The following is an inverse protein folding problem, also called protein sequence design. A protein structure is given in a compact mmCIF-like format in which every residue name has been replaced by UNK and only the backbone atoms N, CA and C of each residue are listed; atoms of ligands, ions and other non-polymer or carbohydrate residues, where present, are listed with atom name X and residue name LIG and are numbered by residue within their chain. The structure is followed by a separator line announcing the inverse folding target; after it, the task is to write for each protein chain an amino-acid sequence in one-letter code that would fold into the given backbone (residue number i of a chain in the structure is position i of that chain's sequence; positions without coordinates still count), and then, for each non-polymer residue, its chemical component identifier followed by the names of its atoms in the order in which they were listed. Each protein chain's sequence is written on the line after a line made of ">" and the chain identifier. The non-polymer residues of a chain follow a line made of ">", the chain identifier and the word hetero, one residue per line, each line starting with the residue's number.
data_IF_263366377930
#
_entry.id   IF_263366377930
#
_cell.length_a   1.000
_cell.length_b   1.000
_cell.length_c   1.000
_cell.angle_alpha   90.00
_cell.angle_beta   90.00
_cell.angle_gamma   90.00
#
_symmetry.space_group_name_H-M   'P 1'
#
loop_
_entity.id
_entity.type
_entity.pdbx_description
1 polymer ?
#
# COMPACT_ATOMS: atom_id res chain seq x y z
N UNK A 1 31.80 7.01 12.94
CA UNK A 1 31.27 6.17 13.96
C UNK A 1 30.66 5.45 13.48
N UNK A 2 30.77 4.39 14.62
CA UNK A 2 30.41 3.19 14.13
C UNK A 2 29.37 2.92 15.36
N UNK A 3 28.02 2.88 14.39
CA UNK A 3 26.85 2.00 14.44
C UNK A 3 27.10 0.57 15.60
N UNK A 4 27.19 0.55 16.61
CA UNK A 4 27.15 -1.21 17.11
C UNK A 4 26.61 -1.50 17.75
N UNK A 5 25.11 -1.21 17.88
CA UNK A 5 24.08 -1.32 18.18
C UNK A 5 22.58 -0.62 17.81
N UNK A 6 22.15 -1.04 16.69
CA UNK A 6 21.41 -1.40 15.86
C UNK A 6 20.64 -2.84 15.97
N UNK A 7 19.48 -2.76 16.48
CA UNK A 7 18.80 -4.10 16.25
C UNK A 7 18.17 -3.93 14.80
N UNK A 8 19.37 -5.40 13.87
CA UNK A 8 19.70 -5.61 12.66
C UNK A 8 18.42 -6.43 12.11
N UNK A 9 17.16 -6.82 13.16
CA UNK A 9 16.48 -7.67 13.05
C UNK A 9 15.31 -7.23 12.81
N UNK A 10 14.96 -5.92 12.62
CA UNK A 10 13.93 -5.18 12.19
C UNK A 10 14.43 -3.91 10.91
N UNK A 11 13.10 -3.62 10.30
CA UNK A 11 13.94 -2.50 9.59
C UNK A 11 13.94 -1.30 10.20
N UNK A 12 14.81 -0.12 10.36
CA UNK A 12 14.86 0.99 10.93
C UNK A 12 15.39 1.87 9.41
N UNK A 13 15.31 3.64 9.40
CA UNK A 13 16.23 4.47 8.66
C UNK A 13 16.93 5.36 10.13
N UNK A 14 18.15 5.27 8.95
CA UNK A 14 19.41 5.86 9.50
C UNK A 14 19.69 7.31 8.88
N UNK A 15 20.14 8.53 9.25
CA UNK A 15 21.01 9.40 8.09
C UNK A 15 21.61 10.20 8.95
N UNK A 16 22.64 10.69 8.13
CA UNK A 16 24.26 10.89 8.16
C UNK A 16 23.66 12.41 8.28
N UNK A 17 24.16 13.49 9.77
CA UNK A 17 24.81 14.88 9.34
C UNK A 17 26.28 14.98 9.31
N UNK A 18 26.74 16.20 8.36
CA UNK A 18 28.76 16.59 8.34
C UNK A 18 28.10 17.85 8.70
N UNK A 19 29.04 18.39 9.47
CA UNK A 19 29.57 19.31 9.52
C UNK A 19 31.01 19.76 9.77
N UNK A 20 31.05 20.92 9.20
CA UNK A 20 32.65 21.06 8.90
C UNK A 20 33.08 22.46 10.05
N UNK A 21 33.99 22.53 11.04
CA UNK A 21 34.40 23.20 11.79
C UNK A 21 35.45 23.49 11.55
N UNK A 22 35.99 24.97 11.88
CA UNK A 22 37.20 25.59 11.17
C UNK A 22 37.40 27.00 12.18
N UNK A 23 38.35 27.33 12.36
CA UNK A 23 38.79 28.42 13.29
C UNK A 23 37.70 29.80 12.65
N UNK A 24 37.17 29.64 11.70
CA UNK A 24 36.41 31.04 11.32
C UNK A 24 34.93 30.59 11.65
N UNK A 25 34.29 29.40 12.48
CA UNK A 25 32.84 28.59 12.66
C UNK A 25 33.13 27.53 12.39
N UNK A 26 31.36 27.44 12.57
CA UNK A 26 30.55 25.80 11.90
C UNK A 26 30.05 26.47 10.57
N UNK A 27 29.92 25.03 9.62
CA UNK A 27 29.42 25.13 8.79
C UNK A 27 27.98 24.72 8.96
N UNK A 28 26.77 24.82 8.03
CA UNK A 28 25.83 24.53 7.79
C UNK A 28 26.04 22.73 8.04
N UNK A 29 24.88 22.20 8.60
CA UNK A 29 24.76 20.97 8.68
C UNK A 29 24.69 20.38 6.97
N UNK A 30 25.25 19.25 6.88
CA UNK A 30 24.94 18.61 5.11
C UNK A 30 23.88 16.90 5.89
N UNK A 31 22.81 16.61 5.33
CA UNK A 31 22.74 15.64 5.95
C UNK A 31 22.66 14.37 4.85
N UNK A 32 22.79 13.21 5.11
CA UNK A 32 22.55 11.88 4.17
C UNK A 32 21.09 11.71 3.81
N UNK A 33 20.85 11.45 2.59
CA UNK A 33 19.48 10.82 2.36
C UNK A 33 19.35 9.66 3.47
N UNK A 34 17.43 9.58 3.88
CA UNK A 34 17.02 8.77 4.58
C UNK A 34 18.04 7.02 3.98
N UNK A 35 18.71 6.01 4.83
CA UNK A 35 18.70 4.70 4.61
C UNK A 35 18.46 3.76 5.16
N UNK A 36 17.56 3.00 4.91
CA UNK A 36 17.15 1.72 5.55
C UNK A 36 17.88 0.54 5.62
N UNK A 37 18.24 0.45 6.69
CA UNK A 37 19.12 -0.61 7.23
C UNK A 37 18.16 -2.15 7.85
N UNK A 38 18.61 -2.96 7.93
CA UNK A 38 17.96 -4.83 8.52
C UNK A 38 17.53 -4.81 7.15
N UNK A 39 16.26 -6.31 7.61
CA UNK A 39 15.97 -7.02 6.29
C UNK A 39 14.89 -6.35 5.63
N UNK A 40 14.96 -6.46 4.43
CA UNK A 40 14.24 -5.81 3.69
C UNK A 40 12.28 -6.93 3.80
N UNK A 41 11.16 -6.12 3.45
CA UNK A 41 9.73 -6.58 3.78
C UNK A 41 9.70 -7.38 2.34
N UNK A 42 9.05 -8.83 2.53
CA UNK A 42 8.99 -9.78 2.03
C UNK A 42 7.78 -9.26 1.07
N UNK A 43 7.70 -9.86 -0.53
CA UNK A 43 6.28 -9.66 -1.03
C UNK A 43 5.11 -10.96 -0.91
N UNK A 44 4.18 -10.90 -1.10
CA UNK A 44 3.27 -9.72 -1.61
C UNK A 44 3.01 -8.61 -0.03
N UNK A 45 3.62 -7.35 -0.33
CA UNK A 45 3.41 -6.18 0.24
C UNK A 45 2.11 -5.56 0.09
N UNK A 46 2.07 -4.98 1.67
CA UNK A 46 0.63 -4.23 1.49
C UNK A 46 0.51 -3.91 2.73
N UNK A 47 0.45 -2.24 2.79
CA UNK A 47 0.22 -1.12 3.30
C UNK A 47 -0.74 -0.34 3.01
N UNK A 48 -1.99 -0.36 4.12
CA UNK A 48 -3.27 0.00 4.17
C UNK A 48 -3.23 1.30 5.14
N UNK A 49 -2.68 1.63 6.22
CA UNK A 49 -2.79 3.05 6.62
C UNK A 49 -3.82 2.45 7.98
N UNK A 50 -4.08 1.45 8.25
CA UNK A 50 -5.11 1.03 8.71
C UNK A 50 -5.14 1.38 10.28
N UNK A 51 -6.26 2.22 10.77
CA UNK A 51 -6.86 2.92 11.83
C UNK A 51 -5.74 4.34 11.83
N UNK A 52 -5.45 4.96 10.82
CA UNK A 52 -4.18 6.12 10.65
C UNK A 52 -2.98 5.82 11.49
N UNK A 53 -2.90 4.41 11.24
CA UNK A 53 -0.85 3.87 11.29
C UNK A 53 -0.48 2.86 10.19
N UNK A 54 0.69 3.18 9.89
CA UNK A 54 1.57 2.50 9.05
C UNK A 54 2.04 1.02 10.19
N UNK A 55 1.83 0.14 9.06
CA UNK A 55 2.29 -1.35 9.22
C UNK A 55 3.87 -1.48 8.99
N UNK A 56 4.57 -0.84 8.20
CA UNK A 56 5.80 -0.63 7.95
C UNK A 56 6.84 0.36 8.02
N UNK A 57 7.61 0.62 8.23
CA UNK A 57 8.58 1.59 8.25
C UNK A 57 8.54 2.39 7.36
N UNK A 58 8.43 4.05 7.20
CA UNK A 58 8.78 5.23 5.67
C UNK A 58 9.64 6.25 6.44
N UNK A 59 9.92 6.77 5.59
CA UNK A 59 10.71 7.90 5.31
C UNK A 59 10.34 9.34 5.06
N UNK A 60 9.89 9.75 6.13
CA UNK A 60 9.52 11.56 5.90
C UNK A 60 11.08 12.34 5.97
N UNK A 61 10.94 13.50 4.97
CA UNK A 61 11.85 14.52 5.07
C UNK A 61 11.59 15.80 5.58
N UNK A 62 11.96 16.13 6.64
CA UNK A 62 11.09 16.95 7.63
C UNK A 62 11.63 18.57 7.06
N UNK A 63 12.80 18.49 6.14
CA UNK A 63 12.55 19.82 5.26
C UNK A 63 12.06 19.97 4.20
N UNK A 64 11.47 19.16 3.98
CA UNK A 64 10.06 19.83 2.63
C UNK A 64 9.24 20.17 4.03
N UNK A 65 8.60 21.42 2.95
CA UNK A 65 7.36 22.20 2.59
C UNK A 65 5.83 21.63 2.64
N UNK A 66 5.94 20.35 1.94
CA UNK A 66 4.84 19.43 1.96
C UNK A 66 5.05 17.92 2.84
N UNK A 67 4.33 18.02 4.31
CA UNK A 67 4.65 16.79 5.31
C UNK A 67 3.63 15.44 4.56
N UNK A 68 4.15 14.71 4.48
CA UNK A 68 3.42 13.43 4.86
C UNK A 68 3.15 12.91 5.92
N UNK A 69 1.86 12.11 6.23
CA UNK A 69 1.16 12.21 7.44
C UNK A 69 -0.12 10.49 7.01
N UNK A 70 0.33 10.33 8.04
CA UNK A 70 -1.41 9.34 8.17
C UNK A 70 -2.77 10.03 8.75
N UNK A 71 -3.94 9.79 8.19
CA UNK A 71 -5.14 10.18 8.45
C UNK A 71 -5.88 9.06 8.87
N UNK A 72 -6.77 9.49 9.90
CA UNK A 72 -7.98 8.39 9.70
C UNK A 72 -9.18 9.66 8.97
N UNK A 73 -10.65 8.86 8.68
CA UNK A 73 -11.90 9.59 8.82
C UNK A 73 -12.43 10.16 9.52
N UNK A 74 -12.26 10.74 10.50
CA UNK A 74 -12.69 11.65 11.31
C UNK A 74 -11.73 12.56 11.53
N UNK A 75 -10.16 12.17 10.90
CA UNK A 75 -9.62 13.56 10.81
C UNK A 75 -10.25 14.72 9.27
N UNK A 76 -10.38 13.89 8.21
CA UNK A 76 -10.43 14.45 7.32
C UNK A 76 -11.90 14.15 6.65
N UNK A 77 -12.73 13.73 7.28
CA UNK A 77 -14.47 13.36 6.32
C UNK A 77 -14.04 12.41 5.13
N UNK A 78 -13.14 12.10 5.19
CA UNK A 78 -13.14 11.21 3.54
C UNK A 78 -13.16 9.76 4.10
N UNK A 79 -13.43 9.12 3.57
CA UNK A 79 -13.32 7.24 3.72
C UNK A 79 -12.12 6.87 3.34
N UNK A 80 -12.15 6.32 3.57
CA UNK A 80 -10.70 5.24 3.70
C UNK A 80 -10.90 4.26 2.70
N UNK A 81 -10.16 4.13 1.55
CA UNK A 81 -10.19 2.76 -0.06
C UNK A 81 -10.90 1.84 0.30
N UNK A 82 -10.49 1.24 1.52
CA UNK A 82 -10.79 -0.26 1.94
C UNK A 82 -11.58 -0.32 2.81
N UNK A 83 -12.02 0.96 3.73
CA UNK A 83 -12.82 0.53 4.43
C UNK A 83 -12.39 0.51 5.83
N UNK A 84 -11.08 0.49 6.06
CA UNK A 84 -9.94 0.04 7.33
C UNK A 84 -9.80 1.60 8.71
N UNK A 85 -10.29 2.55 7.96
CA UNK A 85 -10.25 3.77 8.60
C UNK A 85 -8.67 4.52 8.75
N UNK A 86 -8.02 3.97 7.77
CA UNK A 86 -6.89 5.42 7.32
C UNK A 86 -6.54 4.92 5.83
N UNK A 87 -5.46 6.09 6.03
CA UNK A 87 -4.93 6.81 4.69
C UNK A 87 -3.79 7.46 4.73
N UNK A 88 -2.70 7.54 4.00
CA UNK A 88 -1.75 8.54 3.63
C UNK A 88 -2.03 9.64 3.34
N UNK A 89 -1.51 10.97 3.44
CA UNK A 89 -1.93 12.19 3.26
C UNK A 89 -0.65 12.91 2.79
N UNK A 90 -0.48 13.97 2.31
CA UNK A 90 0.49 14.77 1.58
C UNK A 90 -0.10 16.42 2.07
N UNK A 91 0.19 16.75 2.88
CA UNK A 91 -0.61 18.37 2.92
C UNK A 91 0.80 19.29 2.53
N UNK A 92 -0.18 20.02 1.75
CA UNK A 92 0.84 21.33 1.57
C UNK A 92 0.40 22.73 1.61
N UNK A 93 0.80 23.95 1.44
CA UNK A 93 0.29 25.07 1.76
C UNK A 93 -0.08 25.54 0.16
N UNK A 94 -0.40 26.52 0.09
CA UNK A 94 -1.05 26.72 -1.33
C UNK A 94 0.44 26.90 -2.36
N UNK A 95 1.22 26.47 -2.28
CA UNK A 95 2.14 27.79 -2.95
C UNK A 95 3.20 26.45 -3.23
N UNK A 96 3.11 25.94 -4.19
CA UNK A 96 4.08 25.08 -4.98
C UNK A 96 4.87 23.77 -4.27
N UNK A 97 4.31 23.61 -3.00
CA UNK A 97 5.31 22.59 -2.04
C UNK A 97 5.19 21.05 -2.41
N UNK A 98 6.58 20.97 -2.21
CA UNK A 98 6.81 19.43 -2.38
C UNK A 98 7.10 18.49 -1.48
N UNK A 99 7.03 17.56 -1.18
CA UNK A 99 6.88 16.49 0.10
C UNK A 99 7.46 15.05 -0.68
N UNK A 100 8.51 14.84 -0.03
CA UNK A 100 8.95 12.55 -0.21
C UNK A 100 8.74 12.24 1.09
N UNK A 101 8.29 10.97 0.36
CA UNK A 101 7.68 9.70 1.04
C UNK A 101 9.04 8.35 0.70
N UNK A 102 9.79 8.22 1.44
CA UNK A 102 9.79 6.76 1.27
C UNK A 102 9.57 5.73 1.69
N UNK A 103 9.07 4.44 1.20
CA UNK A 103 8.83 2.87 1.81
C UNK A 103 10.50 2.50 2.50
N UNK A 104 10.58 1.58 3.56
CA UNK A 104 11.38 0.53 3.61
C UNK A 104 11.97 0.06 2.12
N UNK A 105 13.19 -0.72 2.87
CA UNK A 105 13.40 -1.89 1.67
C UNK A 105 11.95 -3.24 1.38
N UNK A 106 12.00 -3.34 0.38
CA UNK A 106 10.94 -4.54 -0.26
C UNK A 106 11.34 -5.22 -0.92
N UNK A 107 11.68 -6.53 -0.91
CA UNK A 107 12.26 -7.72 -1.92
C UNK A 107 11.15 -8.18 -2.88
N UNK A 108 11.37 -8.14 -4.15
CA UNK A 108 10.50 -8.90 -5.26
C UNK A 108 10.93 -10.09 -5.40
N UNK A 109 12.00 -10.64 -4.84
CA UNK A 109 12.35 -12.72 -5.42
C UNK A 109 10.72 -13.15 -5.51
N UNK A 110 11.12 -14.16 -6.18
CA UNK A 110 9.34 -14.44 -6.21
C UNK A 110 8.77 -13.97 -6.90
N UNK A 111 8.20 -12.89 -7.58
CA UNK A 111 7.42 -12.68 -8.41
C UNK A 111 7.93 -12.28 -9.83
N UNK A 112 6.78 -13.30 -10.54
CA UNK A 112 7.39 -13.22 -11.99
C UNK A 112 6.97 -11.47 -12.60
N UNK A 113 5.89 -10.93 -12.05
CA UNK A 113 5.49 -9.69 -12.83
C UNK A 113 5.63 -9.18 -11.82
N UNK A 114 5.92 -8.53 -11.56
CA UNK A 114 5.65 -7.31 -9.85
C UNK A 114 5.23 -6.02 -10.17
N UNK A 115 4.12 -5.63 -9.78
CA UNK A 115 3.09 -4.48 -10.01
C UNK A 115 3.12 -3.86 -8.42
N UNK A 116 3.72 -2.66 -8.85
CA UNK A 116 2.73 -1.55 -7.73
C UNK A 116 1.24 -0.85 -8.39
N UNK A 117 0.24 -1.36 -7.14
CA UNK A 117 -0.84 -1.10 -7.16
C UNK A 117 -1.20 -0.04 -6.14
N UNK A 118 -1.88 0.81 -6.15
CA UNK A 118 -1.99 2.01 -5.19
C UNK A 118 -3.81 2.98 -5.47
N UNK A 119 -4.13 3.26 -4.73
CA UNK A 119 -5.19 4.65 -4.67
C UNK A 119 -4.95 5.89 -4.56
N UNK A 120 -5.01 6.63 -5.64
CA UNK A 120 -5.15 8.43 -5.22
C UNK A 120 -6.63 8.81 -4.96
N UNK A 121 -6.73 9.50 -4.10
CA UNK A 121 -7.85 10.14 -3.93
C UNK A 121 -7.93 11.65 -4.88
N UNK A 122 -9.32 11.22 -5.97
CA UNK A 122 -9.19 12.41 -6.69
C UNK A 122 -10.22 13.79 -5.90
N UNK A 123 -9.67 15.04 -5.91
CA UNK A 123 -10.55 16.06 -5.68
C UNK A 123 -10.81 16.76 -6.99
N UNK A 124 -11.93 16.99 -7.39
CA UNK A 124 -12.26 18.08 -8.28
C UNK A 124 -12.47 19.35 -7.63
N UNK A 125 -11.73 20.50 -8.17
CA UNK A 125 -11.94 21.76 -7.40
C UNK A 125 -13.64 22.33 -8.87
N UNK A 126 -14.26 23.12 -7.85
CA UNK A 126 -15.53 23.56 -8.40
C UNK A 126 -14.91 24.71 -9.90
N UNK A 127 -13.92 25.66 -9.19
CA UNK A 127 -13.72 26.82 -10.26
C UNK A 127 -12.31 26.50 -11.39
N UNK A 128 -11.17 25.33 -10.41
CA UNK A 128 -9.44 25.14 -11.08
C UNK A 128 -9.49 23.82 -11.25
N UNK A 129 -8.59 23.19 -12.18
CA UNK A 129 -8.10 22.19 -12.66
C UNK A 129 -6.83 21.84 -11.40
N UNK A 130 -7.43 20.76 -10.64
CA UNK A 130 -6.30 20.21 -9.67
C UNK A 130 -4.73 19.90 -10.38
N UNK A 131 -4.07 20.41 -10.42
CA UNK A 131 -2.63 20.65 -11.23
C UNK A 131 -1.34 20.11 -10.11
N UNK A 132 -2.30 19.40 -8.79
CA UNK A 132 -1.22 18.50 -8.20
C UNK A 132 -0.66 17.64 -8.62
N UNK A 133 0.69 16.81 -8.61
CA UNK A 133 1.25 15.79 -9.14
C UNK A 133 2.28 14.63 -8.06
N UNK A 134 1.38 13.38 -8.47
CA UNK A 134 2.54 12.82 -7.70
C UNK A 134 3.26 12.01 -8.51
N UNK A 135 4.49 11.89 -8.04
CA UNK A 135 5.58 10.81 -8.81
C UNK A 135 5.88 10.12 -8.13
N UNK A 136 6.13 8.58 -8.41
CA UNK A 136 6.66 7.25 -7.71
C UNK A 136 7.79 7.25 -8.80
N UNK A 137 8.66 6.75 -8.19
CA UNK A 137 10.02 6.53 -8.15
C UNK A 137 10.20 5.40 -7.69
N UNK A 138 11.59 4.14 -8.23
CA UNK A 138 12.58 3.52 -7.15
C UNK A 138 13.49 4.08 -6.92
N UNK A 139 13.78 3.67 -5.63
CA UNK A 139 15.13 3.70 -5.26
C UNK A 139 16.07 2.44 -4.80
N UNK A 140 16.90 2.35 -5.47
CA UNK A 140 18.12 0.91 -6.13
C UNK A 140 18.98 1.34 -6.09
N UNK A 141 20.28 0.76 -5.34
CA UNK A 141 21.59 0.82 -4.70
C UNK A 141 21.74 2.68 -4.97
N UNK A 142 21.00 3.36 -4.27
CA UNK A 142 21.12 4.99 -4.29
C UNK A 142 20.53 5.63 -4.64
N UNK A 143 20.13 5.19 -6.26
CA UNK A 143 19.67 5.82 -7.16
C UNK A 143 18.33 6.31 -7.16
N UNK A 144 17.81 6.97 -7.74
CA UNK A 144 16.49 7.32 -7.95
C UNK A 144 15.79 6.82 -9.47
N UNK A 145 15.25 6.15 -9.86
CA UNK A 145 14.62 6.50 -11.05
C UNK A 145 13.03 6.40 -10.94
N UNK A 146 12.56 7.66 -11.95
CA UNK A 146 11.37 7.71 -11.82
C UNK A 146 10.76 6.89 -12.65
N UNK A 147 9.54 6.42 -12.62
CA UNK A 147 8.49 5.82 -12.86
C UNK A 147 7.52 5.94 -13.73
N UNK A 148 6.90 6.86 -13.15
CA UNK A 148 5.48 7.53 -13.45
C UNK A 148 4.93 8.94 -12.70
N UNK A 149 4.50 9.64 -13.26
CA UNK A 149 3.71 11.00 -12.94
C UNK A 149 2.26 11.18 -12.73
N UNK A 150 1.13 10.76 -11.81
CA UNK A 150 0.43 11.24 -12.22
C UNK A 150 -0.04 12.17 -11.89
N UNK A 151 -1.07 13.10 -12.64
CA UNK A 151 -1.62 14.65 -12.50
C UNK A 151 -2.92 14.13 -12.22
N UNK A 152 -3.52 15.14 -11.23
CA UNK A 152 -4.54 14.81 -10.31
C UNK A 152 -5.86 14.80 -11.97
N UNK A 153 -5.70 16.13 -12.85
CA UNK A 153 -6.71 16.32 -13.47
C UNK A 153 -7.13 15.53 -14.14
N UNK A 154 -5.46 14.53 -14.58
CA UNK A 154 -5.88 13.90 -15.45
C UNK A 154 -6.29 11.79 -15.17
N UNK A 155 -6.54 12.23 -13.56
CA UNK A 155 -6.99 10.74 -13.41
C UNK A 155 -8.13 10.68 -13.55
N UNK A 156 -9.10 11.01 -13.06
CA UNK A 156 -11.09 11.05 -13.08
C UNK A 156 -11.24 12.32 -13.69
N UNK A 157 -12.62 12.58 -14.10
CA UNK A 157 -13.67 13.51 -14.14
C UNK A 157 -14.59 13.71 -12.93
N UNK A 158 -14.71 13.05 -12.52
CA UNK A 158 -14.90 12.25 -10.73
C UNK A 158 -14.37 12.63 -9.29
N UNK A 159 -15.00 13.03 -8.28
CA UNK A 159 -13.92 12.66 -6.85
C UNK A 159 -14.16 11.41 -6.36
N UNK A 160 -13.31 10.99 -5.72
CA UNK A 160 -13.19 9.85 -4.90
C UNK A 160 -11.73 9.25 -5.46
N UNK A 161 -11.87 7.66 -4.93
CA UNK A 161 -10.25 6.82 -4.93
C UNK A 161 -10.28 6.52 -6.39
N UNK A 162 -9.07 6.32 -7.04
CA UNK A 162 -8.64 5.80 -8.14
C UNK A 162 -7.59 4.89 -8.72
N UNK A 163 -7.69 3.60 -8.94
CA UNK A 163 -6.60 2.65 -8.60
C UNK A 163 -5.61 3.17 -10.08
N UNK A 164 -4.58 2.82 -9.25
CA UNK A 164 -3.20 3.16 -10.47
C UNK A 164 -2.36 1.94 -9.93
N UNK A 165 -1.85 1.63 -11.26
CA UNK A 165 -0.88 0.51 -11.87
C UNK A 165 0.57 0.72 -12.19
N UNK A 166 1.63 0.37 -11.35
CA UNK A 166 2.94 0.85 -12.47
C UNK A 166 3.61 -0.45 -12.30
N UNK A 167 4.27 -0.56 -13.20
CA UNK A 167 5.15 -1.76 -13.44
C UNK A 167 6.74 -2.06 -12.45
N UNK A 168 7.22 -2.64 -12.04
CA UNK A 168 8.45 -2.89 -11.58
C UNK A 168 9.10 -3.79 -12.30
N UNK A 169 8.79 -4.61 -13.84
CA UNK A 169 9.23 -5.70 -14.19
C UNK A 169 10.98 -4.91 -14.02
N UNK A 170 11.45 -3.90 -14.29
CA UNK A 170 12.77 -3.85 -14.73
C UNK A 170 13.73 -4.02 -13.13
N UNK A 171 12.68 -4.15 -12.14
CA UNK A 171 13.09 -4.45 -10.85
C UNK A 171 13.33 -5.70 -9.94
N UNK A 172 12.67 -6.48 -11.12
CA UNK A 172 12.27 -8.03 -10.36
C UNK A 172 13.67 -8.82 -10.31
N UNK A 173 13.19 -9.65 -9.13
CA UNK A 173 14.20 -10.02 -8.16
C UNK A 173 15.50 -9.42 -7.35
N UNK A 174 15.08 -7.97 -7.37
CA UNK A 174 15.74 -6.70 -6.75
C UNK A 174 14.88 -6.59 -5.04
N UNK A 175 15.62 -5.84 -4.70
CA UNK A 175 15.43 -5.33 -3.44
C UNK A 175 15.01 -3.62 -3.42
N UNK A 176 14.37 -3.25 -3.48
CA UNK A 176 14.09 -2.00 -3.68
C UNK A 176 13.56 -0.87 -2.65
N UNK A 177 13.32 0.16 -2.92
CA UNK A 177 12.09 1.23 -1.77
C UNK A 177 11.36 2.04 -3.18
N UNK A 178 10.24 2.21 -2.61
CA UNK A 178 9.47 3.50 -2.97
C UNK A 178 9.31 4.82 -2.92
N UNK A 179 9.76 5.73 -3.96
CA UNK A 179 9.52 6.90 -3.23
C UNK A 179 8.54 7.65 -4.13
N UNK A 180 7.78 8.08 -3.04
CA UNK A 180 6.89 9.33 -3.18
C UNK A 180 6.82 10.36 -3.74
N UNK A 181 6.79 11.02 -4.55
CA UNK A 181 7.29 12.54 -4.30
C UNK A 181 5.87 13.19 -5.11
N UNK A 182 5.36 14.09 -3.65
CA UNK A 182 4.35 14.96 -4.41
C UNK A 182 4.57 16.09 -4.67
N UNK A 183 3.81 17.47 -5.22
CA UNK A 183 3.91 18.41 -5.94
C UNK A 183 2.37 18.93 -5.98
N UNK A 184 2.59 20.07 -5.01
CA UNK A 184 1.19 20.63 -4.60
C UNK A 184 1.18 21.90 -5.72
N UNK A 185 0.64 22.26 -6.20
CA UNK A 185 0.58 23.58 -6.93
C UNK A 185 -0.66 24.64 -6.31
N UNK A 186 -1.81 23.81 -6.25
CA UNK A 186 -3.38 24.85 -6.22
C UNK A 186 -3.50 24.25 -4.34
N UNK A 187 -3.90 22.98 -4.59
CA UNK A 187 -4.67 22.24 -3.46
C UNK A 187 -3.93 21.46 -2.32
N UNK A 188 -4.12 21.67 -1.04
CA UNK A 188 -3.44 21.35 0.16
C UNK A 188 -3.34 19.84 0.20
N UNK A 189 -3.85 18.80 -0.10
CA UNK A 189 -3.91 17.69 0.05
C UNK A 189 -3.90 16.44 -0.90
N UNK A 190 -2.73 15.94 -1.64
CA UNK A 190 -2.49 14.66 -1.67
C UNK A 190 -2.78 12.80 -1.13
N UNK A 191 -4.03 12.49 -1.32
CA UNK A 191 -3.92 11.43 -0.36
C UNK A 191 -3.94 9.99 -1.31
N UNK A 192 -3.50 9.55 -0.40
CA UNK A 192 -3.53 7.75 -1.32
C UNK A 192 -3.47 6.69 0.05
N UNK A 193 -3.81 5.57 -0.85
CA UNK A 193 -4.24 4.77 0.23
C UNK A 193 -3.80 3.13 -0.52
N UNK A 194 -3.56 1.86 0.34
CA UNK A 194 -4.09 0.71 -0.13
C UNK A 194 -2.78 0.65 -0.98
N UNK A 195 -1.57 0.47 -0.76
CA UNK A 195 -0.15 0.27 -1.54
C UNK A 195 0.25 -1.44 -1.49
N UNK A 196 0.19 -1.94 -2.68
CA UNK A 196 0.26 -3.00 -2.91
C UNK A 196 1.69 -3.13 -3.68
N UNK A 197 2.13 -4.06 -3.66
CA UNK A 197 3.14 -4.87 -4.71
C UNK A 197 2.59 -7.18 -4.59
N UNK A 198 2.14 -6.83 -5.60
CA UNK A 198 1.93 -8.36 -6.27
C UNK A 198 2.69 -8.69 -7.59
N UNK A 199 1.85 -9.70 -8.15
CA UNK A 199 2.37 -10.42 -9.65
C UNK A 199 0.64 -9.37 -10.59
N UNK A 200 1.58 -9.13 -11.37
CA UNK A 200 -0.26 -8.18 -12.22
C UNK A 200 -1.00 -9.19 -12.24
N UNK A 201 -0.76 -10.49 -12.51
CA UNK A 201 -1.80 -11.74 -12.82
C UNK A 201 -1.58 -12.61 -11.98
N UNK A 202 -1.01 -12.11 -10.58
CA UNK A 202 -1.55 -13.10 -9.72
C UNK A 202 -2.75 -12.89 -9.52
N UNK A 203 -3.65 -14.86 -9.90
CA UNK A 203 -4.75 -14.68 -9.68
C UNK A 203 -5.47 -15.06 -7.90
N UNK A 204 -4.27 -13.68 -7.54
CA UNK A 204 -4.94 -13.20 -6.15
C UNK A 204 -6.07 -12.78 -6.26
N UNK A 205 -7.28 -13.08 -5.62
CA UNK A 205 -8.39 -12.66 -5.49
C UNK A 205 -8.37 -11.90 -5.11
N UNK A 206 -8.29 -10.11 -5.86
CA UNK A 206 -8.74 -9.07 -4.82
C UNK A 206 -9.10 -9.56 -3.59
N UNK A 207 -8.76 -9.90 -2.25
CA UNK A 207 -9.26 -9.97 -1.35
C UNK A 207 -10.12 -8.11 -0.90
N UNK A 208 -10.93 -7.64 -1.66
CA UNK A 208 -11.79 -6.84 -0.79
C UNK A 208 -12.13 -7.27 0.33
N UNK A 209 -11.84 -7.33 1.66
CA UNK A 209 -12.36 -7.46 2.55
C UNK A 209 -12.72 -6.98 3.31
N UNK A 210 -14.30 -6.82 2.61
CA UNK A 210 -15.76 -6.63 3.56
C UNK A 210 -14.83 -7.61 4.96
N UNK A 211 -14.83 -6.42 6.21
CA UNK A 211 -14.25 -7.15 7.03
C UNK A 211 -15.22 -7.92 7.66
N UNK A 212 -16.37 -8.24 7.69
CA UNK A 212 -17.36 -8.88 8.21
C UNK A 212 -17.22 -10.10 7.70
N UNK A 213 -16.97 -10.86 6.44
CA UNK A 213 -16.88 -12.26 5.83
C UNK A 213 -15.65 -13.17 6.24
N UNK A 214 -15.57 -14.09 7.26
CA UNK A 214 -14.65 -15.00 7.00
C UNK A 214 -14.74 -16.21 6.32
N UNK A 215 -14.14 -17.05 6.20
CA UNK A 215 -13.94 -17.94 5.36
C UNK A 215 -12.37 -19.15 6.15
N UNK A 216 -12.81 -20.24 6.75
CA UNK A 216 -11.77 -21.16 6.91
C UNK A 216 -12.08 -22.53 7.13
N UNK A 217 -11.66 -23.70 7.02
CA UNK A 217 -12.03 -24.79 7.19
C UNK A 217 -11.52 -25.80 8.50
N UNK A 218 -12.59 -26.68 8.64
CA UNK A 218 -12.45 -27.32 9.39
C UNK A 218 -12.19 -28.68 9.47
N UNK A 219 -12.79 -29.67 10.49
CA UNK A 219 -12.75 -31.29 10.45
C UNK A 219 -14.24 -31.30 9.55
N UNK A 220 -14.10 -31.70 8.35
CA UNK A 220 -15.24 -32.06 7.10
C UNK A 220 -15.94 -30.95 6.93
N UNK A 221 -15.62 -29.86 7.30
CA UNK A 221 -16.34 -28.68 6.82
C UNK A 221 -15.67 -27.28 6.01
N UNK A 222 -16.39 -26.81 5.40
CA UNK A 222 -16.35 -25.44 5.14
C UNK A 222 -17.06 -24.69 6.06
N UNK A 223 -16.37 -23.57 6.55
CA UNK A 223 -17.05 -22.25 7.76
C UNK A 223 -16.84 -21.16 7.21
N UNK A 224 -18.60 -20.34 6.80
CA UNK A 224 -18.27 -19.00 6.04
C UNK A 224 -19.16 -18.28 7.64
N UNK A 225 -18.66 -16.92 7.66
CA UNK A 225 -19.33 -16.36 8.69
C UNK A 225 -19.53 -15.08 7.99
N UNK A 226 -20.47 -14.08 8.17
CA UNK A 226 -20.30 -12.53 8.10
C UNK A 226 -20.95 -12.60 6.20
N UNK A 227 -21.47 -13.27 5.72
CA UNK A 227 -21.98 -13.68 4.24
C UNK A 227 -23.10 -13.54 4.01
N UNK A 228 -23.91 -13.08 5.13
CA UNK A 228 -25.72 -13.23 4.59
C UNK A 228 -26.02 -12.42 3.09
N UNK A 229 -26.99 -13.24 2.42
CA UNK A 229 -27.54 -12.46 1.71
C UNK A 229 -26.62 -12.75 0.04
N UNK A 230 -25.22 -12.94 0.60
CA UNK A 230 -24.46 -13.32 -0.62
C UNK A 230 -24.16 -14.67 -1.54
N UNK A 231 -23.88 -14.58 -2.43
CA UNK A 231 -23.48 -16.31 -3.09
C UNK A 231 -22.93 -16.64 -3.05
N UNK A 232 -22.78 -18.10 -2.37
CA UNK A 232 -21.26 -18.84 -1.52
C UNK A 232 -21.33 -19.98 -3.07
N UNK A 233 -19.67 -19.78 -3.74
CA UNK A 233 -19.31 -20.44 -5.02
C UNK A 233 -18.16 -21.46 -4.47
N UNK A 234 -18.39 -22.96 -4.28
CA UNK A 234 -16.95 -23.78 -3.91
C UNK A 234 -16.57 -24.38 -5.71
N UNK A 235 -15.19 -24.47 -5.15
CA UNK A 235 -14.62 -25.60 -6.68
C UNK A 235 -13.17 -25.69 -6.29
N UNK A 236 -12.66 -27.03 -6.60
CA UNK A 236 -11.60 -27.72 -6.85
C UNK A 236 -10.68 -26.57 -7.48
N UNK A 237 -9.37 -27.07 -6.69
CA UNK A 237 -8.21 -26.04 -7.30
C UNK A 237 -8.01 -26.36 -8.78
N UNK A 238 -8.38 -26.86 -9.36
CA UNK A 238 -8.36 -26.68 -11.07
C UNK A 238 -8.99 -25.65 -11.63
N UNK A 239 -10.71 -25.65 -10.37
CA UNK A 239 -10.99 -24.08 -10.76
C UNK A 239 -12.62 -25.02 -11.36
N UNK A 240 -12.89 -26.14 -11.53
CA UNK A 240 -14.48 -26.78 -11.70
C UNK A 240 -15.20 -26.37 -10.72
N UNK A 241 -16.22 -26.11 -10.74
CA UNK A 241 -17.44 -25.67 -9.64
C UNK A 241 -17.72 -27.32 -9.44
N UNK A 242 -17.48 -27.12 -7.45
CA UNK A 242 -18.30 -28.38 -6.79
C UNK A 242 -20.17 -27.92 -6.49
N UNK A 243 -20.32 -26.65 -5.92
CA UNK A 243 -21.45 -26.36 -5.23
C UNK A 243 -21.83 -24.72 -5.30
N UNK A 244 -23.15 -24.41 -5.85
CA UNK A 244 -23.36 -22.77 -5.06
C UNK A 244 -24.31 -22.71 -4.37
N UNK A 245 -24.36 -21.67 -3.82
CA UNK A 245 -25.82 -20.95 -2.54
C UNK A 245 -25.72 -19.87 -2.63
N UNK A 246 -27.08 -19.67 -2.08
CA UNK A 246 -27.50 -18.32 -1.33
C UNK A 246 -26.72 -18.66 0.18
N UNK A 247 -26.32 -17.22 0.53
CA UNK A 247 -25.86 -17.58 2.20
C UNK A 247 -27.25 -16.93 2.93
N UNK A 248 -28.23 -17.85 3.75
CA UNK A 248 -29.08 -16.94 4.28
C UNK A 248 -28.84 -16.85 6.02
N UNK A 249 -27.40 -17.19 6.29
CA UNK A 249 -27.47 -16.95 7.82
C UNK A 249 -26.40 -16.00 8.03
N UNK A 250 -25.87 -15.81 9.39
CA UNK A 250 -24.64 -15.28 9.62
C UNK A 250 -23.45 -16.15 9.57
N UNK A 251 -23.55 -17.49 9.76
CA UNK A 251 -22.54 -18.45 9.84
C UNK A 251 -23.36 -19.90 9.47
N UNK A 252 -22.64 -20.13 7.77
CA UNK A 252 -22.52 -20.99 6.95
C UNK A 252 -21.63 -22.00 7.11
N UNK A 253 -22.22 -23.19 7.61
CA UNK A 253 -21.35 -24.34 7.17
C UNK A 253 -21.64 -25.25 6.29
N UNK A 254 -20.52 -26.00 5.65
CA UNK A 254 -20.80 -26.47 4.46
C UNK A 254 -20.17 -28.19 5.03
N UNK A 255 -20.79 -29.27 5.29
CA UNK A 255 -20.02 -30.32 4.89
C UNK A 255 -19.23 -30.94 3.60
N UNK A 256 -18.43 -31.50 3.67
CA UNK A 256 -17.30 -32.00 2.50
C UNK A 256 -16.14 -32.56 3.50
N UNK A 257 -15.99 -33.46 1.71
CA UNK A 257 -14.36 -34.31 2.25
C UNK A 257 -13.36 -33.81 2.70
N UNK A 258 -12.49 -34.13 3.01
CA UNK A 258 -10.82 -33.73 3.96
C UNK A 258 -10.25 -33.25 2.20
N UNK A 259 -9.83 -32.14 2.07
CA UNK A 259 -9.27 -31.28 0.65
C UNK A 259 -8.69 -29.80 0.39
N UNK A 260 -8.42 -29.76 -0.50
CA UNK A 260 -8.21 -27.81 -0.74
C UNK A 260 -9.41 -27.97 -1.92
N UNK A 261 -9.65 -26.38 -1.58
CA UNK A 261 -11.01 -25.87 -2.33
C UNK A 261 -10.59 -24.44 -2.30
N UNK A 262 -11.57 -24.13 -3.48
CA UNK A 262 -11.22 -22.14 -3.66
C UNK A 262 -12.98 -22.36 -3.01
N UNK A 263 -12.71 -21.07 -2.46
CA UNK A 263 -14.73 -21.07 -1.96
C UNK A 263 -14.71 -19.06 -1.96
N UNK A 264 -15.24 -18.73 -2.66
CA UNK A 264 -15.74 -17.70 -3.18
C UNK A 264 -17.31 -17.10 -2.87
N UNK A 265 -17.19 -16.19 -2.18
CA UNK A 265 -18.38 -15.45 -1.84
C UNK A 265 -18.18 -14.07 -2.19
N UNK A 266 -19.73 -13.72 -3.12
CA UNK A 266 -19.55 -12.53 -3.41
C UNK A 266 -18.39 -11.84 -4.29
N UNK A 267 -17.24 -10.71 -4.51
CA UNK A 267 -16.23 -10.89 -4.65
C UNK A 267 -14.99 -11.43 -3.94
N UNK A 268 -15.42 -11.88 -3.05
CA UNK A 268 -13.88 -12.54 -2.10
C UNK A 268 -14.16 -14.39 -2.67
N UNK A 269 -12.81 -14.21 -2.66
CA UNK A 269 -12.83 -16.37 -2.92
C UNK A 269 -10.96 -16.13 -1.81
N UNK A 270 -10.83 -17.36 -1.66
CA UNK A 270 -10.26 -17.65 -0.72
C UNK A 270 -9.65 -19.00 -1.09
N UNK A 271 -8.23 -19.84 -0.59
CA UNK A 271 -7.96 -21.13 -0.17
C UNK A 271 -8.38 -21.59 0.92
N UNK A 272 -8.97 -22.94 0.68
CA UNK A 272 -9.59 -23.07 2.16
C UNK A 272 -8.89 -24.71 1.97
N UNK A 273 -8.18 -24.90 3.50
CA UNK A 273 -7.87 -26.74 3.73
C UNK A 273 -9.07 -27.23 4.23
N UNK A 274 -9.63 -28.08 4.15
CA UNK A 274 -10.49 -29.23 5.03
C UNK A 274 -9.87 -30.63 5.58
N UNK A 275 -10.10 -30.46 6.57
CA UNK A 275 -9.21 -31.69 7.36
C UNK A 275 -10.09 -32.47 7.87
#
# INVERSE_FOLDING_TARGET
>A
MCIRDSDTSVQTFVQYSVVAETKGGISNYVYSPLLPIGPAYSTPYHESFAEGKASHIFGIYPEDYALWSTYTTEDSEIESQDGDNGFLGSEGSYSEDTGTFDTGKIDLSGLTTPTLTFYIYNIIGEDEANNNELSVSVVHNGNSTLLETFKMYELSDKDGWVKVEVSLNDYKDQIIQLRLFSHHALLPYILIDNIRIDNLNGSGIETTVDSSTKIYGGTGKIIVTGANGQTLSIFTPDGRLISTQKVTETDCHLTTIPGIYIVKVGQFATKVVVK
#
